data_IF_695708384784
#
_entry.id   IF_695708384784
#
_cell.length_a   1.000
_cell.length_b   1.000
_cell.length_c   1.000
_cell.angle_alpha   90.00
_cell.angle_beta   90.00
_cell.angle_gamma   90.00
#
_symmetry.space_group_name_H-M   'P 1'
#
loop_
_entity.id
_entity.type
_entity.pdbx_description
1 polymer ?
#
# COMPACT_ATOMS: atom_id res chain seq x y z
N UNK A 1 12.12 -5.13 19.01
CA UNK A 1 12.35 -4.67 17.77
C UNK A 1 11.90 -3.60 17.76
N UNK A 2 12.99 -2.75 17.14
CA UNK A 2 12.54 -0.55 17.50
C UNK A 2 11.77 -0.63 16.58
N UNK A 3 10.91 0.04 17.20
CA UNK A 3 9.63 0.46 16.01
C UNK A 3 10.52 1.49 15.75
N UNK A 4 10.28 1.35 14.21
CA UNK A 4 10.95 2.35 13.10
C UNK A 4 10.25 3.43 12.76
N UNK A 5 9.14 3.63 12.88
CA UNK A 5 8.15 4.74 13.12
C UNK A 5 8.46 5.70 14.22
N UNK A 6 8.80 5.39 15.32
CA UNK A 6 9.00 6.37 16.19
C UNK A 6 10.87 6.58 16.17
N UNK A 7 11.60 5.65 15.66
CA UNK A 7 12.87 5.68 14.88
C UNK A 7 12.85 6.92 14.35
N UNK A 8 12.03 6.81 12.68
CA UNK A 8 11.76 8.26 12.35
C UNK A 8 11.44 9.70 12.62
N UNK A 9 10.65 9.37 13.65
CA UNK A 9 10.42 10.65 13.89
C UNK A 9 11.17 11.02 14.92
N UNK A 10 12.01 10.64 15.86
CA UNK A 10 13.08 10.66 16.93
C UNK A 10 14.21 11.47 16.16
N UNK A 11 15.01 10.80 14.75
CA UNK A 11 15.89 11.15 14.13
C UNK A 11 15.23 12.74 13.64
N UNK A 12 14.01 12.46 12.81
CA UNK A 12 13.45 13.99 12.32
C UNK A 12 13.73 15.22 13.10
N UNK A 13 12.95 14.81 14.28
CA UNK A 13 13.38 16.21 15.50
C UNK A 13 14.65 16.27 15.90
N UNK A 14 15.20 15.12 16.50
CA UNK A 14 16.90 15.47 16.59
C UNK A 14 18.08 15.99 15.45
N UNK A 15 17.57 15.54 14.41
CA UNK A 15 18.40 16.17 13.17
C UNK A 15 18.08 17.58 12.78
N UNK A 16 17.01 18.34 13.52
CA UNK A 16 16.57 19.73 13.32
C UNK A 16 17.16 20.55 14.78
N UNK A 17 17.35 19.76 16.13
CA UNK A 17 17.70 20.43 16.60
C UNK A 17 19.31 20.77 16.47
N UNK A 18 20.21 19.77 16.02
CA UNK A 18 21.24 19.19 16.14
C UNK A 18 21.94 20.39 15.00
N UNK A 19 21.32 20.55 13.70
CA UNK A 19 21.43 21.53 13.26
C UNK A 19 21.93 22.89 13.63
N UNK A 20 20.74 23.71 14.58
CA UNK A 20 20.94 24.97 15.05
C UNK A 20 22.00 24.25 15.96
N UNK A 21 22.43 23.38 17.12
CA UNK A 21 23.96 22.98 17.69
C UNK A 21 25.13 23.49 16.88
N UNK A 22 24.99 23.10 15.69
CA UNK A 22 26.24 22.83 14.96
C UNK A 22 26.65 24.05 14.21
N UNK A 23 25.91 25.19 14.42
CA UNK A 23 25.54 25.95 13.53
C UNK A 23 26.09 27.05 14.93
N UNK A 24 25.34 27.25 16.08
CA UNK A 24 26.08 28.04 17.38
C UNK A 24 27.67 27.53 17.70
N UNK A 25 27.83 26.39 17.23
CA UNK A 25 29.13 25.75 17.71
C UNK A 25 30.20 26.26 16.93
N UNK A 26 30.11 26.00 15.10
CA UNK A 26 30.88 27.22 14.33
C UNK A 26 31.04 28.43 15.07
N UNK A 27 30.45 28.84 14.96
CA UNK A 27 30.29 30.80 15.59
C UNK A 27 31.49 30.36 16.72
N UNK A 28 31.59 29.59 17.34
CA UNK A 28 32.34 29.54 18.69
C UNK A 28 34.13 30.10 18.25
N UNK A 29 35.02 30.57 18.96
CA UNK A 29 36.17 31.31 18.82
C UNK A 29 36.99 29.86 18.49
N UNK A 30 37.53 29.49 17.12
CA UNK A 30 37.99 27.71 17.56
C UNK A 30 39.66 28.03 17.54
N UNK A 31 39.98 28.71 18.34
CA UNK A 31 41.57 29.32 18.67
C UNK A 31 41.86 28.38 19.89
N UNK A 32 41.16 27.61 21.04
CA UNK A 32 41.21 27.44 21.88
C UNK A 32 40.89 25.94 22.27
N UNK A 33 41.25 25.14 22.91
CA UNK A 33 40.98 23.65 23.44
C UNK A 33 39.56 24.18 24.27
N UNK A 34 38.57 23.81 24.62
CA UNK A 34 37.35 24.00 25.32
C UNK A 34 37.39 23.16 26.47
N UNK A 35 37.19 23.06 27.56
CA UNK A 35 37.42 22.73 29.25
C UNK A 35 35.89 22.68 29.14
N UNK A 36 35.51 21.39 29.07
CA UNK A 36 33.89 21.38 29.55
C UNK A 36 33.32 21.61 30.78
N UNK A 37 34.29 21.29 31.94
CA UNK A 37 34.30 21.45 32.80
C UNK A 37 34.15 22.45 33.44
N UNK A 38 34.28 23.40 32.85
CA UNK A 38 34.07 25.15 33.17
C UNK A 38 32.65 25.70 32.26
N UNK A 39 32.31 24.95 31.81
CA UNK A 39 30.94 25.21 31.10
C UNK A 39 29.70 24.71 31.53
N UNK A 40 29.55 23.71 32.72
CA UNK A 40 28.48 22.71 33.16
C UNK A 40 27.39 23.87 32.84
N UNK A 41 26.16 23.27 32.28
CA UNK A 41 25.33 23.67 31.98
C UNK A 41 24.98 25.10 31.23
N UNK A 42 26.20 25.76 30.57
CA UNK A 42 25.64 26.83 29.80
C UNK A 42 25.78 25.93 28.27
N UNK A 43 25.53 27.03 27.12
CA UNK A 43 25.14 26.84 25.85
C UNK A 43 25.95 25.53 25.25
N UNK A 44 27.41 25.64 25.24
CA UNK A 44 28.44 24.83 24.49
C UNK A 44 28.07 23.45 24.94
N UNK A 45 27.55 23.66 26.52
CA UNK A 45 27.78 22.15 27.20
C UNK A 45 26.16 21.25 26.48
N UNK A 46 25.01 22.12 26.31
CA UNK A 46 23.55 21.41 25.83
C UNK A 46 24.31 21.25 24.33
N UNK A 47 24.43 22.14 23.53
CA UNK A 47 24.88 22.17 22.06
C UNK A 47 25.77 20.66 21.99
N UNK A 48 26.67 20.11 22.63
CA UNK A 48 28.06 19.21 22.90
C UNK A 48 26.93 17.97 23.38
N UNK A 49 26.19 18.39 24.13
CA UNK A 49 25.27 16.94 23.90
C UNK A 49 24.15 17.03 23.24
N UNK A 50 23.75 17.70 22.58
CA UNK A 50 22.95 17.61 21.05
C UNK A 50 23.59 16.50 20.47
N UNK A 51 24.78 17.13 20.27
CA UNK A 51 25.46 16.09 19.32
C UNK A 51 26.22 14.72 19.89
N UNK A 52 25.96 14.42 21.20
CA UNK A 52 26.03 13.15 21.16
C UNK A 52 24.99 12.23 20.97
N UNK A 53 24.16 12.93 21.79
CA UNK A 53 22.36 12.35 21.42
C UNK A 53 22.13 12.12 19.73
N UNK A 54 22.52 13.01 19.00
CA UNK A 54 22.67 12.82 17.50
C UNK A 54 23.49 11.61 17.03
N UNK A 55 24.54 11.80 17.33
CA UNK A 55 25.42 10.85 16.74
C UNK A 55 25.21 9.30 17.82
N UNK A 56 24.01 8.84 18.72
CA UNK A 56 24.01 7.65 19.22
C UNK A 56 22.81 7.62 18.59
N UNK A 57 21.59 8.65 18.29
CA UNK A 57 20.37 8.00 17.34
C UNK A 57 20.81 7.59 15.92
N UNK A 58 21.56 8.47 15.22
CA UNK A 58 22.08 8.57 13.70
C UNK A 58 23.09 7.33 13.47
N UNK A 59 23.22 6.30 14.59
CA UNK A 59 24.11 5.17 14.19
C UNK A 59 23.80 4.77 13.21
N UNK A 60 25.35 3.73 12.74
CA UNK A 60 25.20 2.77 11.30
C UNK A 60 23.56 2.01 11.22
N UNK A 61 23.17 1.27 12.53
CA UNK A 61 22.42 0.65 12.26
C UNK A 61 21.05 0.77 12.65
N UNK A 62 20.86 2.34 13.16
CA UNK A 62 19.77 2.92 13.02
C UNK A 62 19.26 3.41 11.96
N UNK A 63 20.69 3.92 10.85
CA UNK A 63 20.56 4.61 9.58
C UNK A 63 20.32 3.22 8.40
N UNK A 64 20.43 1.52 8.76
CA UNK A 64 20.60 0.61 7.92
C UNK A 64 18.99 0.29 8.34
N UNK A 65 18.62 0.28 9.23
CA UNK A 65 16.92 0.11 9.73
C UNK A 65 16.37 1.04 9.23
N UNK A 66 16.44 2.09 8.85
CA UNK A 66 15.51 2.86 7.85
C UNK A 66 15.52 2.77 6.81
N UNK A 67 16.37 2.30 5.87
CA UNK A 67 17.25 2.17 4.45
C UNK A 67 16.39 1.23 4.16
N UNK A 68 16.41 -0.39 4.55
CA UNK A 68 15.84 -1.12 4.37
C UNK A 68 14.39 -1.21 4.51
N UNK A 69 13.54 -0.35 5.28
CA UNK A 69 11.91 0.00 5.67
C UNK A 69 11.98 0.72 4.19
N UNK A 70 12.83 1.45 3.68
CA UNK A 70 11.93 2.80 2.28
C UNK A 70 12.11 1.96 1.42
N UNK A 71 13.40 0.77 1.14
CA UNK A 71 13.83 0.20 0.23
C UNK A 71 12.22 -0.87 -0.08
N UNK A 72 12.18 -1.14 1.27
CA UNK A 72 10.51 -2.44 1.45
C UNK A 72 9.36 -1.57 0.91
N UNK A 73 9.62 -0.48 1.43
CA UNK A 73 8.15 0.40 1.18
C UNK A 73 7.87 1.16 -0.74
N UNK A 74 9.17 1.12 -1.12
CA UNK A 74 9.69 1.75 -2.56
C UNK A 74 9.28 0.48 -3.33
N UNK A 75 10.12 -0.45 -3.12
CA UNK A 75 9.41 -1.83 -3.96
C UNK A 75 8.14 -2.45 -3.80
N UNK A 76 7.16 -2.24 -2.51
CA UNK A 76 5.81 -1.95 -2.84
C UNK A 76 5.50 -0.98 -3.68
N UNK A 77 5.19 0.12 -3.74
CA UNK A 77 5.22 1.57 -4.08
C UNK A 77 5.36 1.00 -5.58
N UNK A 78 6.70 0.63 -6.12
CA UNK A 78 6.90 -0.01 -7.50
C UNK A 78 5.85 -1.12 -8.41
N UNK A 79 5.21 -1.81 -7.92
CA UNK A 79 4.66 -2.84 -7.99
C UNK A 79 3.08 -2.16 -8.21
N UNK A 80 2.89 -1.81 -7.49
CA UNK A 80 1.39 -0.96 -7.76
C UNK A 80 1.42 0.17 -8.76
N UNK A 81 2.58 0.31 -8.84
CA UNK A 81 2.80 1.44 -10.28
C UNK A 81 2.76 0.26 -11.66
N UNK A 82 3.59 -0.94 -11.27
CA UNK A 82 2.93 -1.25 -12.76
C UNK A 82 1.85 -1.66 -13.13
N UNK A 83 0.89 -2.58 -11.54
CA UNK A 83 -0.24 -3.05 -12.02
C UNK A 83 -1.20 -2.25 -12.58
N UNK A 84 -1.01 -0.53 -11.90
CA UNK A 84 -1.80 0.14 -12.84
C UNK A 84 -1.61 0.49 -13.73
N UNK A 85 -0.26 0.48 -14.26
CA UNK A 85 0.01 0.62 -15.86
C UNK A 85 -0.80 -0.44 -16.40
N UNK A 86 -0.92 -1.57 -16.17
CA UNK A 86 -1.09 -2.90 -17.00
C UNK A 86 -2.68 -3.11 -16.88
N UNK A 87 -3.43 -2.03 -15.93
CA UNK A 87 -5.01 -1.51 -16.49
C UNK A 87 -5.08 0.02 -17.13
N UNK A 88 -4.22 -0.30 -17.32
CA UNK A 88 -4.38 1.43 -18.16
C UNK A 88 -4.66 2.52 -17.15
N UNK A 89 -4.83 2.33 -15.78
CA UNK A 89 -5.06 3.78 -14.72
C UNK A 89 -4.33 4.68 -15.01
N UNK A 90 -2.88 4.69 -14.61
CA UNK A 90 -1.52 5.77 -14.90
C UNK A 90 -2.10 7.21 -15.57
N UNK A 91 -2.84 6.93 -16.91
CA UNK A 91 -3.29 7.67 -17.91
C UNK A 91 -4.59 8.07 -17.73
N UNK A 92 -5.45 7.07 -17.09
CA UNK A 92 -6.43 8.23 -16.34
C UNK A 92 -6.69 8.78 -15.34
N UNK A 93 -5.32 8.65 -14.58
CA UNK A 93 -5.06 9.77 -13.41
C UNK A 93 -5.76 9.20 -12.44
N UNK A 94 -5.26 8.07 -12.25
CA UNK A 94 -6.31 7.44 -10.97
C UNK A 94 -4.86 7.28 -10.17
N UNK A 95 -4.87 7.29 -8.60
CA UNK A 95 -3.74 7.56 -7.71
C UNK A 95 -4.14 6.33 -7.45
N UNK A 96 -2.83 5.92 -6.23
CA UNK A 96 -2.22 4.82 -5.86
C UNK A 96 -3.63 4.55 -4.64
N UNK A 97 -4.34 5.32 -4.32
CA UNK A 97 -5.63 5.27 -2.65
C UNK A 97 -6.45 4.86 -4.06
N UNK A 98 -6.69 5.66 -5.23
CA UNK A 98 -8.12 5.37 -5.72
C UNK A 98 -8.01 4.13 -6.68
N UNK A 99 -7.00 3.64 -6.46
CA UNK A 99 -6.60 2.32 -7.08
C UNK A 99 -7.44 0.99 -6.19
N UNK A 100 -7.18 1.41 -5.22
CA UNK A 100 -8.35 0.44 -3.86
C UNK A 100 -9.99 0.51 -4.25
N UNK A 101 -9.75 1.55 -4.61
CA UNK A 101 -11.44 2.17 -4.94
C UNK A 101 -11.73 1.23 -6.11
N UNK A 102 -11.00 1.03 -6.95
CA UNK A 102 -11.12 0.79 -8.30
C UNK A 102 -10.98 -0.73 -8.19
N UNK A 103 -10.32 -1.41 -7.73
CA UNK A 103 -10.42 -2.82 -7.53
C UNK A 103 -11.45 -3.21 -7.01
N UNK A 104 -12.23 -2.83 -6.23
CA UNK A 104 -13.12 -3.11 -5.52
C UNK A 104 -14.53 -2.64 -6.19
N UNK A 105 -14.45 -1.57 -6.98
CA UNK A 105 -15.64 -1.23 -7.84
C UNK A 105 -15.66 -2.58 -9.12
N UNK A 106 -14.74 -2.92 -9.91
CA UNK A 106 -14.48 -4.22 -10.54
C UNK A 106 -14.38 -5.29 -10.24
N UNK A 107 -14.05 -5.49 -9.14
CA UNK A 107 -15.14 -7.50 -8.31
C UNK A 107 -16.18 -6.77 -8.04
N UNK A 108 -16.89 -5.86 -7.70
CA UNK A 108 -18.45 -5.93 -7.59
C UNK A 108 -19.13 -5.69 -9.09
N UNK A 109 -18.48 -5.25 -9.94
CA UNK A 109 -18.96 -5.17 -11.33
C UNK A 109 -18.98 -6.55 -11.78
N UNK A 110 -17.56 -7.46 -11.41
CA UNK A 110 -17.58 -8.96 -12.13
C UNK A 110 -18.50 -9.96 -11.52
N UNK A 111 -18.30 -9.63 -10.08
CA UNK A 111 -19.43 -10.52 -9.23
C UNK A 111 -21.28 -10.52 -9.76
N UNK A 112 -21.08 -8.77 -10.30
CA UNK A 112 -22.73 -8.65 -10.60
C UNK A 112 -23.38 -9.65 -12.06
N UNK A 113 -22.21 -9.70 -12.83
CA UNK A 113 -22.23 -10.54 -14.26
C UNK A 113 -23.38 -11.85 -14.13
N UNK A 114 -23.84 -11.67 -14.85
CA UNK A 114 -25.05 -12.91 -15.12
C UNK A 114 -24.80 -13.76 -16.39
N UNK A 115 -24.75 -14.82 -16.81
CA UNK A 115 -25.02 -15.39 -18.43
C UNK A 115 -26.60 -15.86 -18.42
N UNK A 116 -27.00 -15.32 -19.55
CA UNK A 116 -28.32 -15.58 -20.13
C UNK A 116 -28.38 -16.67 -21.23
N UNK A 117 -28.71 -17.91 -20.50
CA UNK A 117 -28.55 -19.15 -21.48
C UNK A 117 -29.92 -18.97 -22.33
N UNK A 118 -29.18 -19.72 -23.47
CA UNK A 118 -30.31 -20.16 -24.92
C UNK A 118 -31.29 -20.54 -24.59
N UNK A 119 -32.44 -20.26 -25.17
CA UNK A 119 -34.14 -20.85 -25.65
C UNK A 119 -33.57 -22.21 -26.00
N UNK A 120 -33.87 -23.29 -24.90
CA UNK A 120 -33.90 -24.73 -25.73
C UNK A 120 -35.34 -24.87 -26.05
N UNK A 121 -35.52 -24.55 -27.49
CA UNK A 121 -36.45 -24.76 -28.59
C UNK A 121 -35.93 -26.32 -29.33
N UNK A 122 -36.97 -27.06 -28.91
CA UNK A 122 -37.47 -28.14 -29.79
C UNK A 122 -38.24 -27.92 -31.06
N UNK A 123 -37.36 -28.37 -32.03
CA UNK A 123 -38.71 -28.83 -33.53
C UNK A 123 -40.03 -29.66 -33.44
N UNK A 124 -40.47 -29.52 -33.06
CA UNK A 124 -41.76 -30.22 -33.20
C UNK A 124 -42.62 -29.92 -34.40
N UNK A 125 -42.55 -31.24 -35.07
CA UNK A 125 -43.01 -31.67 -35.73
C UNK A 125 -44.76 -31.66 -35.45
N UNK A 126 -44.89 -30.64 -35.46
CA UNK A 126 -46.47 -30.14 -36.14
C UNK A 126 -46.98 -30.47 -34.19
N UNK A 127 -47.45 -29.30 -33.86
CA UNK A 127 -49.18 -28.61 -32.91
C UNK A 127 -48.87 -28.39 -31.43
N UNK A 128 -47.94 -28.97 -30.74
CA UNK A 128 -48.12 -28.63 -29.48
C UNK A 128 -46.60 -28.67 -28.76
N UNK A 129 -46.64 -27.66 -28.65
CA UNK A 129 -45.66 -26.64 -27.10
C UNK A 129 -45.71 -27.29 -25.99
N UNK A 130 -45.17 -28.90 -25.98
CA UNK A 130 -44.89 -29.43 -24.30
C UNK A 130 -43.68 -29.60 -23.97
N UNK A 131 -42.86 -28.76 -23.01
CA UNK A 131 -41.43 -28.97 -22.41
C UNK A 131 -41.26 -30.21 -22.17
N UNK A 132 -40.68 -31.00 -22.83
CA UNK A 132 -40.75 -32.30 -22.09
C UNK A 132 -39.30 -32.57 -21.16
N UNK A 133 -39.78 -33.07 -20.20
CA UNK A 133 -38.60 -33.00 -18.84
C UNK A 133 -37.66 -33.47 -19.30
N UNK A 134 -37.28 -34.01 -20.44
CA UNK A 134 -35.91 -34.28 -20.91
C UNK A 134 -35.09 -32.79 -20.56
N UNK A 135 -35.83 -31.79 -21.86
CA UNK A 135 -35.36 -30.61 -22.12
C UNK A 135 -35.21 -29.33 -20.77
N UNK A 136 -36.50 -29.46 -20.01
CA UNK A 136 -36.38 -28.77 -18.48
C UNK A 136 -35.19 -29.81 -17.91
N UNK A 137 -35.40 -30.76 -17.17
CA UNK A 137 -33.83 -31.52 -16.79
C UNK A 137 -32.91 -31.17 -17.30
N UNK A 138 -32.47 -30.96 -18.07
CA UNK A 138 -31.02 -30.38 -18.45
C UNK A 138 -30.81 -29.00 -18.80
N UNK A 139 -31.98 -28.21 -18.37
CA UNK A 139 -31.61 -26.56 -18.50
C UNK A 139 -31.53 -26.90 -16.66
N UNK A 140 -32.09 -27.41 -15.73
CA UNK A 140 -32.01 -27.00 -14.53
C UNK A 140 -30.60 -27.72 -14.40
N UNK A 141 -29.98 -28.94 -15.19
CA UNK A 141 -28.87 -29.52 -14.54
C UNK A 141 -27.50 -28.63 -15.15
N UNK A 142 -28.10 -27.70 -16.20
CA UNK A 142 -26.77 -26.40 -16.77
C UNK A 142 -26.91 -25.22 -15.86
N UNK A 143 -28.10 -24.82 -15.08
CA UNK A 143 -28.10 -24.30 -13.64
C UNK A 143 -26.86 -24.19 -12.32
N UNK A 144 -27.37 -25.92 -12.17
CA UNK A 144 -26.86 -26.16 -11.17
C UNK A 144 -25.38 -26.35 -11.31
N UNK A 145 -24.78 -26.89 -12.38
CA UNK A 145 -23.67 -26.95 -12.93
C UNK A 145 -22.57 -25.32 -13.29
N UNK A 146 -23.57 -24.43 -13.89
CA UNK A 146 -22.91 -22.87 -13.37
C UNK A 146 -23.06 -22.51 -11.52
N UNK A 147 -24.13 -22.63 -11.14
CA UNK A 147 -23.96 -22.46 -10.20
C UNK A 147 -23.01 -22.60 -9.05
N UNK A 148 -22.74 -24.37 -9.40
CA UNK A 148 -21.58 -24.74 -8.83
C UNK A 148 -20.02 -23.99 -8.64
N UNK A 149 -20.20 -23.37 -10.04
CA UNK A 149 -18.77 -22.83 -10.92
C UNK A 149 -18.72 -21.50 -10.14
N UNK A 150 -19.57 -21.30 -9.52
CA UNK A 150 -20.12 -19.67 -9.26
C UNK A 150 -20.61 -18.50 -10.14
N UNK A 151 -21.07 -19.10 -11.38
CA UNK A 151 -21.62 -18.10 -12.42
C UNK A 151 -23.19 -17.75 -12.31
N UNK A 152 -23.45 -16.56 -12.06
CA UNK A 152 -25.00 -16.56 -12.00
C UNK A 152 -25.77 -16.49 -13.03
N UNK A 153 -26.67 -16.90 -13.01
CA UNK A 153 -27.56 -17.29 -14.32
C UNK A 153 -28.69 -16.12 -13.90
N UNK A 154 -29.05 -14.87 -15.46
CA UNK A 154 -30.03 -14.54 -15.35
C UNK A 154 -31.59 -15.11 -14.96
N UNK A 155 -32.33 -14.50 -14.13
CA UNK A 155 -33.65 -14.80 -14.07
C UNK A 155 -34.29 -14.44 -15.51
N UNK A 156 -35.18 -15.11 -15.85
CA UNK A 156 -36.09 -15.57 -16.60
C UNK A 156 -37.03 -14.04 -16.76
#
# INVERSE_FOLDING_TARGET
MTDITELAKSLKAAANTTADAIDRLKAFPGDEIIDLSQHEDEQIDIDITTINEWYELSSPANILALVEVLEKAQAKADVYDMLRDDYGLREKGVGLADFVDWQANRIAELESRTVKLPDLRQIVSGDRYVWSDGVYNYSQDVKVVLAAAGIKVEDE
#
